data_IF_582419565918
#
_entry.id   IF_582419565918
#
_cell.length_a   1.000
_cell.length_b   1.000
_cell.length_c   1.000
_cell.angle_alpha   90.00
_cell.angle_beta   90.00
_cell.angle_gamma   90.00
#
_symmetry.space_group_name_H-M   'P 1'
#
loop_
_entity.id
_entity.type
_entity.pdbx_description
1 polymer ?
#
# COMPACT_ATOMS: atom_id res chain seq x y z
N UNK A 1 4.70 -5.64 14.84
CA UNK A 1 5.89 -5.69 13.08
C UNK A 1 6.91 -4.88 13.31
N UNK A 2 7.59 -6.00 12.83
CA UNK A 2 9.18 -6.00 13.11
C UNK A 2 10.13 -5.90 11.96
N UNK A 3 10.47 -4.60 11.64
CA UNK A 3 11.33 -4.21 10.74
C UNK A 3 12.48 -4.48 10.83
N UNK A 4 13.44 -5.91 10.55
CA UNK A 4 14.51 -5.49 10.38
C UNK A 4 15.64 -5.07 9.40
N UNK A 5 16.52 -4.02 9.78
CA UNK A 5 17.19 -3.62 8.70
C UNK A 5 18.62 -3.63 9.08
N UNK A 6 19.34 -4.93 7.83
CA UNK A 6 20.85 -5.27 8.19
C UNK A 6 20.95 -3.82 7.17
N UNK A 7 22.05 -3.19 7.74
CA UNK A 7 23.09 -2.32 6.78
C UNK A 7 24.29 -2.81 6.85
N UNK A 8 24.34 -3.36 5.40
CA UNK A 8 25.74 -3.76 4.44
C UNK A 8 25.87 -2.94 3.68
N UNK A 9 27.03 -1.45 3.37
CA UNK A 9 26.78 -1.18 2.31
C UNK A 9 26.07 -0.42 1.55
N UNK A 10 26.04 1.06 1.16
CA UNK A 10 25.10 1.94 0.34
C UNK A 10 24.11 1.36 0.02
N UNK A 11 23.60 0.20 0.19
CA UNK A 11 21.96 0.24 0.15
C UNK A 11 21.70 -0.86 0.92
N UNK A 12 20.73 0.18 1.92
CA UNK A 12 19.47 -0.20 2.98
C UNK A 12 18.67 -1.00 2.19
N UNK A 13 19.03 -2.65 2.30
CA UNK A 13 17.51 -3.77 2.13
C UNK A 13 17.38 -3.75 3.39
N UNK A 14 15.83 -3.41 3.61
CA UNK A 14 14.85 -3.62 4.74
C UNK A 14 14.44 -4.93 3.89
N UNK A 15 14.16 -6.64 5.19
CA UNK A 15 13.50 -7.32 4.60
C UNK A 15 12.28 -6.98 6.09
N UNK A 16 11.38 -7.21 5.65
CA UNK A 16 10.13 -7.42 6.31
C UNK A 16 10.15 -8.54 6.77
N UNK A 17 9.99 -9.09 7.77
CA UNK A 17 10.15 -10.44 8.75
C UNK A 17 9.14 -10.16 9.61
N UNK A 18 7.69 -10.38 9.15
CA UNK A 18 6.45 -11.22 9.65
C UNK A 18 5.86 -12.27 10.40
N UNK A 19 5.98 -12.40 11.82
CA UNK A 19 5.60 -13.59 12.56
C UNK A 19 4.49 -14.09 11.67
N UNK A 20 4.80 -15.52 11.15
CA UNK A 20 3.62 -16.51 10.07
C UNK A 20 2.76 -16.45 11.68
N UNK A 21 1.73 -15.78 10.70
CA UNK A 21 0.44 -16.14 11.41
C UNK A 21 -0.54 -17.15 10.58
N UNK A 22 -1.46 -17.72 11.37
CA UNK A 22 -2.22 -18.87 10.91
C UNK A 22 -3.37 -18.68 9.40
N UNK A 23 -3.50 -17.31 9.44
CA UNK A 23 -4.27 -16.65 8.30
C UNK A 23 -3.09 -16.85 7.38
N UNK A 24 -1.90 -16.88 7.27
CA UNK A 24 -1.08 -16.89 6.36
C UNK A 24 -0.76 -17.96 5.40
N UNK A 25 -1.08 -19.20 6.83
CA UNK A 25 -0.92 -20.65 6.41
C UNK A 25 -2.29 -21.39 5.21
N UNK A 26 -3.30 -21.09 5.54
CA UNK A 26 -4.67 -20.94 5.05
C UNK A 26 -4.82 -20.57 4.20
N UNK A 27 -4.21 -18.89 4.00
CA UNK A 27 -3.88 -18.34 2.60
C UNK A 27 -3.08 -19.14 1.44
N UNK A 28 -2.04 -19.58 1.65
CA UNK A 28 -1.56 -20.29 1.07
C UNK A 28 -1.96 -21.92 0.49
N UNK A 29 -2.29 -22.82 1.83
CA UNK A 29 -3.08 -24.02 1.41
C UNK A 29 -3.97 -23.53 0.20
N UNK A 30 -5.08 -22.94 0.29
CA UNK A 30 -6.20 -22.77 -0.90
C UNK A 30 -5.84 -22.65 -2.11
N UNK A 31 -4.32 -22.50 -2.18
CA UNK A 31 -3.85 -22.02 -3.55
C UNK A 31 -2.25 -22.61 -3.60
N UNK A 32 -2.38 -23.95 -3.18
CA UNK A 32 -1.03 -24.60 -3.47
C UNK A 32 -1.24 -25.86 -3.64
N UNK A 33 -1.28 -26.63 -4.78
CA UNK A 33 -1.54 -28.12 -5.15
C UNK A 33 -0.63 -28.73 -5.12
N UNK A 34 0.66 -27.96 -4.09
CA UNK A 34 2.55 -28.62 -4.04
C UNK A 34 2.74 -29.53 -2.89
N UNK A 35 1.75 -28.73 -1.82
CA UNK A 35 1.85 -29.43 -0.83
C UNK A 35 1.04 -31.23 -0.82
N UNK A 36 1.76 -31.92 -0.52
CA UNK A 36 1.51 -33.50 -0.69
C UNK A 36 1.61 -34.01 0.67
N UNK A 37 2.00 -33.57 1.93
CA UNK A 37 1.93 -34.10 2.92
C UNK A 37 0.77 -34.90 3.54
N UNK A 38 0.57 -35.32 4.36
CA UNK A 38 -0.43 -36.08 5.35
C UNK A 38 -0.61 -34.67 6.01
N UNK A 39 -1.91 -34.84 6.71
CA UNK A 39 -2.67 -33.90 7.72
C UNK A 39 -1.78 -33.74 8.92
N UNK A 40 -1.23 -34.88 9.47
CA UNK A 40 -0.23 -35.09 10.87
C UNK A 40 0.90 -34.17 9.99
N UNK A 41 1.53 -34.04 9.14
CA UNK A 41 2.82 -33.45 8.94
C UNK A 41 2.55 -32.05 8.58
N UNK A 42 1.52 -31.91 8.37
CA UNK A 42 1.16 -30.38 8.19
C UNK A 42 0.75 -29.40 9.63
N UNK A 43 0.37 -30.51 10.34
CA UNK A 43 0.08 -30.15 11.53
C UNK A 43 0.78 -29.53 12.79
N UNK A 44 1.94 -30.53 12.43
CA UNK A 44 3.35 -30.68 12.87
C UNK A 44 4.18 -28.98 11.91
N UNK A 45 4.20 -29.14 10.99
CA UNK A 45 4.48 -27.72 10.51
C UNK A 45 3.82 -26.39 11.03
N UNK A 46 3.01 -26.49 10.71
CA UNK A 46 1.94 -25.59 11.89
C UNK A 46 2.46 -25.22 13.09
N UNK A 47 2.40 -26.12 14.06
CA UNK A 47 3.28 -26.29 15.01
C UNK A 47 5.07 -25.62 15.28
N UNK A 48 5.50 -26.45 14.24
CA UNK A 48 7.07 -25.42 13.99
C UNK A 48 7.24 -24.32 13.52
N UNK A 49 6.55 -23.63 12.79
CA UNK A 49 6.03 -22.16 11.96
C UNK A 49 5.54 -21.46 12.85
N UNK A 50 4.60 -21.58 14.09
CA UNK A 50 4.20 -21.07 15.53
C UNK A 50 5.79 -20.64 16.32
N UNK A 51 6.78 -21.37 16.22
CA UNK A 51 7.50 -21.27 16.97
C UNK A 51 8.52 -19.79 16.27
N UNK A 52 8.07 -19.61 15.48
CA UNK A 52 8.62 -18.63 14.20
C UNK A 52 8.61 -16.92 14.78
N UNK A 53 9.45 -16.50 16.16
CA UNK A 53 9.51 -15.00 16.29
C UNK A 53 10.42 -15.22 17.21
N UNK A 54 10.78 -13.82 17.50
CA UNK A 54 11.66 -13.12 18.17
C UNK A 54 12.28 -13.47 19.59
N UNK A 55 12.87 -14.22 19.89
CA UNK A 55 12.84 -14.14 21.49
C UNK A 55 12.94 -12.93 22.56
N UNK A 56 12.31 -13.28 23.43
CA UNK A 56 11.87 -12.34 24.76
C UNK A 56 12.85 -11.01 24.95
N UNK A 57 14.25 -11.27 24.95
CA UNK A 57 15.25 -10.98 25.19
C UNK A 57 15.44 -10.08 24.11
N UNK A 58 15.44 -10.21 22.72
CA UNK A 58 15.45 -9.82 21.46
C UNK A 58 16.26 -8.25 21.46
N UNK A 59 17.56 -7.58 21.41
CA UNK A 59 17.66 -6.20 21.19
C UNK A 59 18.06 -5.96 19.73
N UNK A 60 16.89 -4.87 19.44
CA UNK A 60 17.23 -4.42 18.23
C UNK A 60 17.91 -3.00 18.42
N UNK A 61 18.55 -2.26 17.66
CA UNK A 61 19.50 -1.53 17.56
C UNK A 61 18.67 0.06 17.30
N UNK A 62 17.74 -0.38 16.96
CA UNK A 62 16.38 0.91 16.78
C UNK A 62 15.11 0.29 16.54
N UNK A 63 14.37 0.54 17.29
CA UNK A 63 12.92 0.34 17.49
C UNK A 63 12.27 1.44 17.48
N UNK A 64 10.86 1.12 16.15
CA UNK A 64 9.87 2.37 15.90
C UNK A 64 8.57 1.23 16.25
N UNK A 65 7.86 2.23 17.37
CA UNK A 65 6.85 1.49 17.79
C UNK A 65 5.24 2.73 17.09
N UNK A 66 4.47 2.13 16.35
CA UNK A 66 3.12 2.59 15.23
C UNK A 66 2.25 2.14 15.95
N UNK A 67 1.26 3.03 16.29
CA UNK A 67 -0.59 2.54 16.09
C UNK A 67 -0.86 2.43 14.95
N UNK A 68 -1.86 1.38 14.60
CA UNK A 68 -2.07 0.75 13.62
C UNK A 68 -3.62 2.03 13.73
N UNK A 69 -4.15 2.52 14.54
CA UNK A 69 -5.25 3.43 14.63
C UNK A 69 -5.08 4.77 14.60
N UNK A 70 -3.69 4.93 15.04
CA UNK A 70 -3.36 6.37 14.07
C UNK A 70 -2.68 7.25 12.93
N UNK A 71 -3.05 5.80 12.32
CA UNK A 71 -3.01 5.89 10.63
C UNK A 71 -3.62 6.78 9.83
N UNK A 72 -3.73 7.82 9.81
CA UNK A 72 -4.39 8.44 8.74
C UNK A 72 -4.51 7.78 7.19
N UNK A 73 -5.59 8.18 6.53
CA UNK A 73 -5.17 8.04 4.70
C UNK A 73 -4.41 8.91 4.14
N UNK A 74 -3.26 8.41 3.38
CA UNK A 74 -2.09 9.05 2.80
C UNK A 74 -2.13 8.97 1.44
N UNK A 75 -1.56 9.79 0.97
CA UNK A 75 -1.27 10.33 -0.79
C UNK A 75 0.49 10.89 -0.23
N UNK A 76 0.81 10.28 -2.00
CA UNK A 76 2.14 10.52 -1.92
C UNK A 76 2.35 10.95 -3.07
N UNK A 77 3.27 12.31 -3.04
CA UNK A 77 3.46 12.93 -4.57
C UNK A 77 4.82 12.17 -5.47
N UNK A 78 4.68 13.01 -6.72
CA UNK A 78 4.90 11.83 -7.37
C UNK A 78 6.40 11.61 -7.88
N UNK A 79 6.94 12.63 -7.03
CA UNK A 79 8.73 12.74 -7.16
C UNK A 79 9.48 11.77 -6.49
N UNK A 80 8.63 11.46 -5.36
CA UNK A 80 9.54 10.53 -4.39
C UNK A 80 8.56 10.12 -3.41
N UNK A 81 8.47 8.50 -3.37
CA UNK A 81 7.59 8.08 -2.15
C UNK A 81 7.99 8.57 -0.73
N UNK A 82 8.59 9.06 -0.43
CA UNK A 82 9.02 9.63 0.66
C UNK A 82 8.28 11.03 1.02
N UNK A 83 7.37 11.38 -0.05
CA UNK A 83 6.66 12.62 -0.15
C UNK A 83 5.44 12.12 0.17
N UNK A 84 5.29 11.90 1.67
CA UNK A 84 3.63 11.48 2.01
C UNK A 84 3.08 12.71 2.67
N UNK A 85 1.97 12.77 2.52
CA UNK A 85 1.22 13.85 3.31
C UNK A 85 -0.45 12.85 3.32
N UNK A 86 -1.03 13.20 5.04
CA UNK A 86 -2.38 12.90 4.98
C UNK A 86 -3.03 13.81 3.97
N UNK A 87 -4.52 12.73 3.57
CA UNK A 87 -5.44 13.47 2.82
C UNK A 87 -5.81 14.60 3.39
N UNK A 88 -6.33 14.52 4.65
CA UNK A 88 -6.38 15.93 5.23
C UNK A 88 -5.46 16.75 5.33
N UNK A 89 -4.52 16.69 5.34
CA UNK A 89 -3.42 17.47 5.82
C UNK A 89 -3.54 18.69 4.50
N UNK A 90 -2.72 20.06 4.79
CA UNK A 90 -2.86 21.35 3.85
C UNK A 90 -1.51 20.70 2.85
N UNK A 91 -1.10 21.51 1.93
CA UNK A 91 -0.25 21.09 1.01
C UNK A 91 0.99 21.96 1.79
N UNK A 92 2.60 21.29 2.00
CA UNK A 92 3.54 22.14 2.77
C UNK A 92 4.17 23.31 1.36
N UNK A 93 4.77 23.73 2.39
CA UNK A 93 5.28 25.28 1.93
C UNK A 93 6.69 24.60 1.51
N UNK A 94 7.26 25.08 0.42
CA UNK A 94 8.99 25.09 1.17
C UNK A 94 9.81 25.69 1.93
N UNK A 95 10.51 25.22 2.57
CA UNK A 95 11.00 26.23 3.55
C UNK A 95 11.98 26.93 2.63
N UNK A 96 11.67 28.28 3.42
CA UNK A 96 12.28 29.19 2.65
C UNK A 96 13.19 29.97 3.56
N UNK A 97 13.78 29.38 4.74
CA UNK A 97 14.76 29.68 5.72
C UNK A 97 15.64 28.96 6.36
N UNK A 98 16.15 27.75 5.04
CA UNK A 98 17.29 27.20 4.93
C UNK A 98 18.16 28.08 4.01
N UNK A 99 19.08 28.79 4.83
CA UNK A 99 20.30 29.35 4.44
C UNK A 99 21.45 28.99 4.51
N UNK A 100 21.35 27.30 4.16
CA UNK A 100 22.48 26.47 3.78
C UNK A 100 22.40 26.07 2.27
N UNK A 101 23.79 26.25 1.57
CA UNK A 101 23.77 25.35 0.05
C UNK A 101 23.50 24.26 -0.13
N UNK A 102 22.69 23.53 0.81
CA UNK A 102 22.11 22.16 0.99
C UNK A 102 21.27 21.98 1.21
N UNK A 103 19.94 22.73 0.60
CA UNK A 103 18.49 22.93 0.86
C UNK A 103 17.81 22.05 0.04
N UNK A 104 17.98 20.39 -0.52
CA UNK A 104 17.52 19.85 -1.09
C UNK A 104 15.94 19.29 -0.44
N UNK A 105 15.68 19.36 0.64
CA UNK A 105 14.26 19.47 1.13
C UNK A 105 13.43 20.64 0.45
N UNK A 106 13.83 21.63 0.39
CA UNK A 106 12.70 22.75 -0.18
C UNK A 106 13.30 22.81 -1.10
N UNK A 107 14.39 22.41 -2.14
CA UNK A 107 14.34 22.52 -3.49
C UNK A 107 13.05 21.42 -3.77
N UNK A 108 13.76 20.44 -3.22
CA UNK A 108 12.26 19.02 -3.35
C UNK A 108 11.40 19.32 -3.33
N UNK A 109 10.74 20.07 -2.97
CA UNK A 109 8.94 20.38 -2.25
C UNK A 109 8.67 21.76 -3.18
N UNK A 110 9.89 22.32 -3.51
CA UNK A 110 9.30 23.51 -4.72
C UNK A 110 8.99 22.55 -5.84
N UNK A 111 10.24 21.50 -6.37
CA UNK A 111 10.15 21.18 -7.58
C UNK A 111 8.85 20.16 -7.31
N UNK A 112 8.31 19.52 -6.71
CA UNK A 112 7.26 18.53 -6.54
C UNK A 112 5.85 19.67 -6.66
N UNK A 113 5.77 20.61 -6.20
CA UNK A 113 4.68 21.51 -6.12
C UNK A 113 4.27 22.00 -7.82
N UNK A 114 5.78 22.36 -8.49
CA UNK A 114 5.58 22.73 -9.59
C UNK A 114 5.60 21.64 -10.88
N UNK A 115 5.55 20.67 -10.62
CA UNK A 115 5.61 19.52 -11.44
C UNK A 115 4.26 18.76 -11.33
N UNK A 116 3.63 18.86 -10.10
CA UNK A 116 2.21 18.78 -9.72
C UNK A 116 1.22 20.00 -10.12
N UNK A 117 1.98 20.80 -10.05
CA UNK A 117 0.88 22.02 -10.49
C UNK A 117 0.12 22.58 -8.98
N UNK A 118 1.12 22.33 -8.02
CA UNK A 118 -0.05 22.15 -6.44
C UNK A 118 0.61 23.30 -6.05
N UNK A 119 -0.32 24.19 -5.59
CA UNK A 119 -0.17 25.57 -4.64
C UNK A 119 0.13 25.21 -3.34
N UNK A 120 1.00 25.72 -1.92
CA UNK A 120 0.97 25.79 -0.70
C UNK A 120 0.42 26.18 0.04
N UNK A 121 -0.10 25.25 1.21
CA UNK A 121 -1.31 25.62 1.92
C UNK A 121 -2.65 25.59 1.89
N UNK A 122 -2.73 24.98 0.49
CA UNK A 122 -4.23 24.25 0.07
C UNK A 122 -4.36 23.35 0.76
N UNK A 123 -5.74 22.08 0.81
CA UNK A 123 -6.07 20.88 0.62
C UNK A 123 -6.32 20.58 -0.77
N UNK A 124 -5.53 19.11 -0.56
CA UNK A 124 -5.62 17.98 -1.28
C UNK A 124 -6.91 17.83 -1.89
N UNK A 125 -7.85 18.28 -0.78
CA UNK A 125 -9.88 17.91 -1.20
C UNK A 125 -10.03 19.16 -1.99
N UNK A 126 -11.13 18.42 -2.99
CA UNK A 126 -11.30 18.84 -4.02
C UNK A 126 -10.56 19.18 -5.26
N UNK A 127 -9.24 19.39 -5.38
CA UNK A 127 -8.27 19.33 -6.53
C UNK A 127 -9.16 18.15 -7.04
N UNK A 128 -9.08 18.61 -8.35
CA UNK A 128 -9.88 17.44 -9.83
C UNK A 128 -8.63 17.17 -10.15
N UNK A 129 -8.87 15.87 -10.57
CA UNK A 129 -8.21 14.61 -10.82
C UNK A 129 -8.94 14.32 -12.39
N UNK A 130 -7.57 13.60 -13.16
CA UNK A 130 -8.00 13.28 -14.55
C UNK A 130 -8.31 11.90 -14.77
N UNK A 131 -7.57 11.23 -14.03
CA UNK A 131 -7.49 10.06 -14.10
C UNK A 131 -7.32 8.90 -12.70
N UNK A 132 -8.46 7.89 -13.02
CA UNK A 132 -8.06 7.36 -11.26
C UNK A 132 -7.62 5.13 -11.87
N UNK A 133 -6.54 5.33 -11.12
CA UNK A 133 -5.82 3.72 -11.77
C UNK A 133 -6.39 3.17 -10.09
N UNK A 134 -7.11 1.73 -10.39
CA UNK A 134 -7.11 0.73 -9.36
C UNK A 134 -6.12 0.20 -9.22
N UNK A 135 -5.44 -0.63 -8.73
CA UNK A 135 -4.66 -2.19 -8.97
C UNK A 135 -3.39 -2.38 -8.88
N UNK A 136 -2.77 -2.92 -9.76
CA UNK A 136 -1.34 -3.46 -10.10
C UNK A 136 -1.03 -4.25 -9.04
N UNK A 137 0.24 -4.93 -9.15
CA UNK A 137 0.96 -6.09 -8.21
C UNK A 137 0.77 -5.93 -6.85
N UNK A 138 1.10 -4.32 -6.38
CA UNK A 138 0.90 -3.97 -4.84
C UNK A 138 -0.38 -3.52 -4.48
N UNK A 139 -1.68 -3.25 -4.91
CA UNK A 139 -3.08 -2.83 -4.33
C UNK A 139 -3.49 -3.59 -5.04
N UNK A 140 -3.74 -4.89 -6.35
CA UNK A 140 -4.91 -5.43 -7.06
C UNK A 140 -5.20 -6.83 -6.47
N UNK A 141 -5.08 -6.89 -5.06
CA UNK A 141 -5.67 -8.28 -4.71
C UNK A 141 -6.88 -8.05 -4.60
N UNK A 142 -7.65 -9.42 -4.51
CA UNK A 142 -9.21 -9.17 -4.65
C UNK A 142 -10.11 -8.89 -3.45
N UNK A 143 -9.14 -8.82 -1.94
CA UNK A 143 -9.83 -8.12 -0.84
C UNK A 143 -9.89 -6.77 -1.34
N UNK A 144 -8.73 -5.93 -1.90
CA UNK A 144 -8.57 -4.62 -2.46
C UNK A 144 -9.62 -4.22 -3.31
N UNK A 145 -10.21 -4.95 -4.45
CA UNK A 145 -10.79 -4.76 -5.51
C UNK A 145 -12.59 -4.73 -5.07
N UNK A 146 -12.98 -5.67 -4.05
CA UNK A 146 -13.88 -5.61 -2.95
C UNK A 146 -14.34 -4.28 -2.18
N UNK A 147 -13.22 -4.00 -0.98
CA UNK A 147 -13.36 -2.55 -0.70
C UNK A 147 -13.74 -1.41 -1.68
N UNK A 148 -12.94 -1.59 -3.11
CA UNK A 148 -12.90 -0.83 -3.94
C UNK A 148 -14.45 -0.43 -4.32
N UNK A 149 -14.55 -2.01 -5.17
CA UNK A 149 -16.28 -2.05 -5.69
C UNK A 149 -16.99 -1.48 -4.83
N UNK A 150 -17.10 -1.93 -3.25
CA UNK A 150 -18.00 -1.38 -2.23
C UNK A 150 -18.47 0.37 -2.03
N UNK A 151 -16.97 0.96 -2.39
CA UNK A 151 -17.37 2.60 -2.47
C UNK A 151 -17.83 2.77 -3.78
N UNK A 152 -17.36 2.48 -4.84
CA UNK A 152 -18.31 3.24 -6.23
C UNK A 152 -19.30 2.62 -6.52
N UNK A 153 -20.10 1.09 -5.66
CA UNK A 153 -21.23 1.03 -5.95
C UNK A 153 -22.12 1.83 -6.02
N UNK A 154 -23.54 2.08 -6.93
CA UNK A 154 -24.10 3.15 -6.87
C UNK A 154 -23.77 4.34 -7.03
N UNK A 155 -22.43 4.52 -7.69
CA UNK A 155 -21.97 5.79 -8.16
C UNK A 155 -21.56 5.48 -9.45
N UNK A 156 -21.26 6.57 -10.17
CA UNK A 156 -20.57 6.81 -11.18
C UNK A 156 -19.33 7.83 -11.26
N UNK A 157 -17.81 7.73 -11.89
CA UNK A 157 -17.26 8.51 -12.07
C UNK A 157 -17.54 9.65 -13.08
N UNK A 158 -16.63 10.81 -12.62
CA UNK A 158 -16.92 11.88 -13.10
C UNK A 158 -16.38 12.12 -14.96
N UNK A 159 -17.45 12.68 -15.84
CA UNK A 159 -17.16 12.08 -17.17
C UNK A 159 -16.62 12.23 -17.68
N UNK A 160 -15.21 13.48 -17.05
CA UNK A 160 -13.96 14.11 -17.28
C UNK A 160 -13.10 13.06 -17.32
N UNK A 161 -13.14 12.52 -15.78
CA UNK A 161 -12.12 11.36 -15.59
C UNK A 161 -12.18 9.77 -15.91
N UNK A 162 -11.14 9.55 -16.52
CA UNK A 162 -10.78 8.63 -17.25
C UNK A 162 -10.63 7.42 -15.81
N UNK A 163 -11.34 6.38 -15.42
CA UNK A 163 -10.74 5.30 -14.67
C UNK A 163 -10.56 3.64 -15.32
N UNK A 164 -9.57 3.61 -14.85
CA UNK A 164 -9.26 1.34 -14.80
C UNK A 164 -9.18 1.10 -13.67
N UNK A 165 -9.33 -0.39 -13.69
CA UNK A 165 -9.30 -1.28 -12.77
C UNK A 165 -8.13 -2.64 -13.40
N UNK A 166 -6.92 -2.75 -12.64
CA UNK A 166 -6.31 -3.42 -13.03
C UNK A 166 -6.21 -4.69 -11.65
N UNK A 167 -6.61 -5.94 -12.05
CA UNK A 167 -6.51 -6.29 -11.15
C UNK A 167 -4.81 -7.45 -11.07
N UNK A 168 -3.86 -7.45 -10.17
CA UNK A 168 -2.65 -7.93 -9.85
C UNK A 168 -2.47 -9.20 -10.38
N UNK A 169 -3.32 -10.23 -10.46
CA UNK A 169 -3.33 -11.13 -11.52
C UNK A 169 -4.06 -11.42 -12.48
N UNK A 170 -4.39 -12.71 -13.52
CA UNK A 170 -5.65 -13.07 -14.15
C UNK A 170 -6.29 -14.45 -13.42
N UNK A 171 -5.60 -14.86 -11.77
CA UNK A 171 -6.82 -15.33 -11.21
C UNK A 171 -7.55 -14.25 -10.59
N UNK A 172 -6.96 -13.09 -9.85
CA UNK A 172 -7.65 -12.55 -9.44
C UNK A 172 -8.91 -11.54 -10.12
N UNK A 173 -8.70 -11.74 -11.72
CA UNK A 173 -9.33 -11.17 -12.48
C UNK A 173 -10.60 -11.74 -12.44
N UNK A 174 -10.51 -13.36 -12.89
CA UNK A 174 -11.56 -13.78 -12.77
C UNK A 174 -11.74 -14.09 -11.29
N UNK A 175 -11.34 -14.59 -10.49
CA UNK A 175 -12.89 -14.14 -9.13
C UNK A 175 -13.19 -13.17 -9.18
N UNK A 176 -12.99 -11.57 -9.24
CA UNK A 176 -13.45 -10.71 -9.74
C UNK A 176 -14.76 -10.62 -10.50
N UNK A 177 -14.49 -11.49 -11.45
CA UNK A 177 -15.62 -11.38 -12.56
C UNK A 177 -16.82 -12.81 -11.74
N UNK A 178 -16.23 -13.43 -11.52
CA UNK A 178 -17.14 -15.01 -11.25
C UNK A 178 -18.36 -13.86 -9.29
N UNK A 179 -17.32 -12.89 -9.05
CA UNK A 179 -17.95 -12.36 -7.65
C UNK A 179 -18.52 -11.15 -7.94
N UNK A 180 -18.79 -10.64 -9.49
CA UNK A 180 -19.85 -9.61 -9.89
C UNK A 180 -19.05 -8.32 -9.86
N UNK A 181 -17.35 -8.15 -9.30
CA UNK A 181 -16.94 -7.26 -8.97
C UNK A 181 -16.63 -6.17 -9.91
N UNK A 182 -16.39 -7.24 -10.84
CA UNK A 182 -15.89 -6.26 -12.61
C UNK A 182 -17.17 -5.35 -13.10
N UNK A 183 -18.39 -6.22 -12.88
CA UNK A 183 -20.12 -5.18 -12.82
C UNK A 183 -20.01 -4.02 -12.53
N UNK A 184 -19.65 -3.77 -11.31
CA UNK A 184 -19.69 -3.11 -10.50
C UNK A 184 -19.36 -2.11 -10.58
N UNK A 185 -17.98 -2.03 -11.16
CA UNK A 185 -16.72 -1.26 -11.66
C UNK A 185 -16.88 -0.46 -13.04
N UNK A 186 -17.75 -1.30 -14.01
CA UNK A 186 -18.39 -0.69 -15.38
C UNK A 186 -19.43 -0.03 -15.29
N UNK A 187 -20.32 -0.38 -14.56
CA UNK A 187 -21.59 0.30 -13.76
C UNK A 187 -20.63 1.79 -13.22
N UNK A 188 -20.04 1.92 -12.70
CA UNK A 188 -19.78 3.13 -12.45
C UNK A 188 -18.77 3.90 -13.35
N UNK A 189 -18.72 3.24 -14.12
CA UNK A 189 -17.76 4.05 -15.65
C UNK A 189 -16.41 3.66 -15.75
N UNK A 190 -15.89 2.70 -14.68
CA UNK A 190 -14.61 2.27 -15.15
C UNK A 190 -14.28 1.49 -16.32
N UNK A 191 -13.41 1.43 -16.56
CA UNK A 191 -12.37 -0.02 -17.83
C UNK A 191 -11.77 -1.06 -17.09
#
# INVERSE_FOLDING_TARGET
MVQIARQSGKTAMFQEIKNVRSERIHYLLKRTNRLNGSETEFNQALADWGTLYSDPDACFDIEHRFSATEVAPYVTGDISPDQAIAVSALIPAPDKTATSEVSTKGDAISQALRYMGLSSGRSLLGLLIDRVFIGSCTNGRIEDLRIAAAIVKDKRIAASVRGMVVPGSGAVRRQAEEEGLAQIFIDAGFE
#
